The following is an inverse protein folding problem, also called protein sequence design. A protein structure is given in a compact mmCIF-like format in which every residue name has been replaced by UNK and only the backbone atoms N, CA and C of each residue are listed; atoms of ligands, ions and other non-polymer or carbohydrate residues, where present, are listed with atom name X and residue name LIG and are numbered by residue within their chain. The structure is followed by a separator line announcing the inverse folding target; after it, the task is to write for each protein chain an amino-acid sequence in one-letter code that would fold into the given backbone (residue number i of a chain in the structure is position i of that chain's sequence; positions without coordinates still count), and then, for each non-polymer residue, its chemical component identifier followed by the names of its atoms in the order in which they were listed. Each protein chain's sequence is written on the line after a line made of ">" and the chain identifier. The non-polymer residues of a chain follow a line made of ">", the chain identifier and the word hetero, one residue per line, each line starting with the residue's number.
data_IF_523789710664
#
_entry.id   IF_523789710664
#
_cell.length_a   1.000
_cell.length_b   1.000
_cell.length_c   1.000
_cell.angle_alpha   90.00
_cell.angle_beta   90.00
_cell.angle_gamma   90.00
#
_symmetry.space_group_name_H-M   'P 1'
#
loop_
_entity.id
_entity.type
_entity.pdbx_description
1 polymer ?
#
# COMPACT_ATOMS: atom_id res chain seq x y z
N UNK A 1 -61.44 -3.10 -48.95
CA UNK A 1 -61.49 -1.81 -48.12
C UNK A 1 -61.09 -2.83 -46.92
N UNK A 2 -59.75 -3.26 -47.07
CA UNK A 2 -58.87 -4.91 -46.43
C UNK A 2 -57.76 -4.35 -46.23
N UNK A 3 -57.08 -3.28 -46.14
CA UNK A 3 -55.40 -3.02 -46.05
C UNK A 3 -54.83 -2.18 -44.64
N UNK A 4 -55.64 -1.45 -44.10
CA UNK A 4 -55.27 -0.56 -42.67
C UNK A 4 -55.29 -1.97 -41.39
N UNK A 5 -55.98 -2.96 -42.05
CA UNK A 5 -56.33 -3.61 -40.70
C UNK A 5 -55.31 -4.45 -39.85
N UNK A 6 -54.60 -4.70 -40.76
CA UNK A 6 -53.52 -5.79 -41.33
C UNK A 6 -51.98 -5.47 -40.52
N UNK A 7 -52.00 -3.96 -40.87
CA UNK A 7 -50.65 -3.34 -40.75
C UNK A 7 -50.96 -2.67 -38.83
N UNK A 8 -52.11 -2.50 -38.24
CA UNK A 8 -52.31 -2.42 -37.03
C UNK A 8 -52.36 -3.27 -35.93
N UNK A 9 -52.56 -4.53 -36.41
CA UNK A 9 -52.49 -5.96 -36.05
C UNK A 9 -51.09 -6.07 -35.77
N UNK A 10 -50.44 -6.28 -37.18
CA UNK A 10 -48.77 -6.48 -37.39
C UNK A 10 -48.19 -5.55 -36.13
N UNK A 11 -48.23 -4.11 -36.21
CA UNK A 11 -47.88 -2.89 -35.25
C UNK A 11 -47.83 -3.91 -33.74
N UNK A 12 -49.26 -3.76 -33.16
CA UNK A 12 -49.43 -4.39 -31.82
C UNK A 12 -48.71 -5.78 -31.22
N UNK A 13 -48.50 -6.82 -32.11
CA UNK A 13 -47.74 -7.77 -32.47
C UNK A 13 -46.38 -7.73 -32.26
N UNK A 14 -45.65 -6.43 -32.94
CA UNK A 14 -44.30 -6.33 -32.57
C UNK A 14 -44.39 -5.19 -31.02
N UNK A 15 -45.31 -4.50 -30.72
CA UNK A 15 -45.17 -3.86 -29.62
C UNK A 15 -45.41 -4.80 -28.51
N UNK A 16 -46.20 -5.85 -28.48
CA UNK A 16 -46.13 -6.76 -27.47
C UNK A 16 -44.95 -8.10 -27.34
N UNK A 17 -44.20 -8.22 -28.60
CA UNK A 17 -42.97 -8.92 -28.72
C UNK A 17 -42.06 -7.90 -28.10
N UNK A 18 -41.98 -6.57 -28.57
CA UNK A 18 -41.03 -6.05 -27.76
C UNK A 18 -40.97 -5.70 -26.21
N UNK A 19 -42.34 -5.65 -25.87
CA UNK A 19 -42.19 -5.63 -24.26
C UNK A 19 -42.09 -6.73 -23.97
N UNK A 20 -42.31 -7.73 -24.05
CA UNK A 20 -41.99 -9.09 -23.48
C UNK A 20 -40.64 -9.63 -23.91
N UNK A 21 -40.14 -8.51 -24.86
CA UNK A 21 -37.80 -8.63 -24.63
C UNK A 21 -37.39 -7.95 -24.08
N UNK A 22 -38.68 -6.72 -23.62
CA UNK A 22 -38.03 -5.97 -22.54
C UNK A 22 -37.64 -6.35 -20.97
N UNK A 23 -39.34 -7.27 -20.60
CA UNK A 23 -39.39 -7.93 -19.69
C UNK A 23 -38.43 -9.28 -19.15
N UNK A 24 -38.36 -10.26 -20.31
CA UNK A 24 -37.36 -11.48 -20.05
C UNK A 24 -36.08 -10.50 -20.23
N UNK A 25 -35.81 -9.49 -20.88
CA UNK A 25 -34.34 -9.07 -20.28
C UNK A 25 -34.16 -8.46 -18.63
N UNK A 26 -34.96 -8.13 -18.02
CA UNK A 26 -35.37 -7.42 -16.65
C UNK A 26 -34.85 -8.44 -16.32
N UNK A 27 -35.84 -9.45 -16.40
CA UNK A 27 -35.60 -10.69 -15.73
C UNK A 27 -34.19 -11.63 -15.22
N UNK A 28 -33.53 -11.64 -16.63
CA UNK A 28 -32.46 -12.03 -16.46
C UNK A 28 -31.43 -11.00 -15.85
N UNK A 29 -31.39 -9.68 -16.05
CA UNK A 29 -30.43 -9.11 -15.24
C UNK A 29 -30.75 -9.08 -13.67
N UNK A 30 -31.98 -8.66 -13.31
CA UNK A 30 -32.37 -8.57 -11.78
C UNK A 30 -31.76 -10.20 -11.32
N UNK A 31 -32.04 -11.55 -11.94
CA UNK A 31 -31.73 -12.72 -11.30
C UNK A 31 -29.73 -12.99 -11.44
N UNK A 32 -29.88 -12.11 -12.36
CA UNK A 32 -27.52 -11.94 -12.27
C UNK A 32 -27.34 -11.32 -11.53
N UNK A 33 -27.68 -9.55 -10.94
CA UNK A 33 -27.61 -8.91 -10.10
C UNK A 33 -27.56 -9.91 -8.89
N UNK A 34 -28.81 -10.38 -8.15
CA UNK A 34 -29.08 -11.14 -7.19
C UNK A 34 -28.27 -12.57 -6.77
N UNK A 35 -27.66 -12.92 -8.12
CA UNK A 35 -26.62 -13.89 -8.09
C UNK A 35 -25.25 -13.37 -7.86
N UNK A 36 -25.03 -12.31 -8.23
CA UNK A 36 -23.51 -11.56 -7.85
C UNK A 36 -24.08 -11.29 -6.20
N UNK A 37 -24.80 -11.01 -5.76
CA UNK A 37 -25.16 -10.09 -4.78
C UNK A 37 -24.87 -11.49 -3.68
N UNK A 38 -25.50 -12.55 -4.04
CA UNK A 38 -25.33 -13.28 -2.99
C UNK A 38 -24.07 -14.32 -3.16
N UNK A 39 -23.22 -14.62 -4.01
CA UNK A 39 -21.74 -15.09 -4.19
C UNK A 39 -21.06 -13.90 -3.05
N UNK A 40 -20.87 -12.84 -3.18
CA UNK A 40 -20.54 -11.50 -2.45
C UNK A 40 -20.83 -11.55 -0.86
N UNK A 41 -21.55 -11.96 -0.44
CA UNK A 41 -22.52 -12.19 0.74
C UNK A 41 -21.89 -13.23 1.35
N UNK A 42 -21.76 -14.37 0.80
CA UNK A 42 -21.68 -16.01 0.82
C UNK A 42 -20.02 -15.81 0.94
N UNK A 43 -19.51 -15.16 0.59
CA UNK A 43 -17.85 -14.86 0.45
C UNK A 43 -17.26 -13.93 1.32
N UNK A 44 -18.23 -13.20 2.07
CA UNK A 44 -18.05 -12.43 3.37
C UNK A 44 -18.38 -13.36 4.58
N UNK A 45 -19.67 -13.69 4.34
CA UNK A 45 -19.88 -14.67 5.53
C UNK A 45 -19.02 -15.71 6.27
N UNK A 46 -18.37 -16.10 5.10
CA UNK A 46 -17.39 -17.34 4.92
C UNK A 46 -16.24 -17.40 5.45
N UNK A 47 -15.35 -15.98 5.53
CA UNK A 47 -14.30 -15.27 6.14
C UNK A 47 -14.47 -14.18 6.79
N UNK A 48 -14.97 -14.59 8.25
CA UNK A 48 -15.18 -13.43 8.97
C UNK A 48 -13.13 -13.35 9.34
N UNK A 49 -12.94 -12.44 9.29
CA UNK A 49 -11.33 -11.71 9.70
C UNK A 49 -11.42 -11.27 10.76
N UNK A 50 -11.23 -11.74 12.45
CA UNK A 50 -10.86 -10.71 13.06
C UNK A 50 -9.52 -10.50 12.90
N UNK A 51 -8.51 -9.17 12.23
CA UNK A 51 -7.44 -8.93 12.72
C UNK A 51 -7.08 -8.96 13.95
N UNK A 52 -6.09 -9.71 14.39
CA UNK A 52 -5.67 -8.83 16.34
C UNK A 52 -5.15 -8.13 16.63
N UNK A 53 -5.92 -7.06 17.13
CA UNK A 53 -5.72 -5.47 17.44
C UNK A 53 -3.84 -5.35 17.70
N UNK A 54 -3.30 -3.98 16.91
CA UNK A 54 -2.06 -4.31 17.08
C UNK A 54 -1.42 -4.03 18.71
N UNK A 55 -0.14 -4.24 19.26
CA UNK A 55 0.82 -4.32 20.03
C UNK A 55 0.30 -2.47 20.69
N UNK A 56 0.17 -2.01 21.90
CA UNK A 56 0.54 -0.98 22.23
C UNK A 56 1.46 -0.12 21.46
N UNK A 57 1.89 1.42 21.43
CA UNK A 57 2.86 2.29 20.88
C UNK A 57 4.15 1.42 21.91
N UNK A 58 5.02 1.42 21.31
CA UNK A 58 6.26 1.33 21.88
C UNK A 58 7.19 1.91 21.50
N UNK A 59 8.38 2.54 22.34
CA UNK A 59 9.47 3.06 22.56
C UNK A 59 10.67 2.48 22.30
N UNK A 60 10.76 0.95 22.63
CA UNK A 60 11.72 -0.02 22.49
C UNK A 60 12.45 -0.10 20.65
N UNK A 61 13.79 0.12 20.85
CA UNK A 61 14.21 -0.37 19.35
C UNK A 61 14.10 1.11 18.30
N UNK A 62 13.83 2.17 19.32
CA UNK A 62 13.82 3.48 18.29
C UNK A 62 15.25 4.03 18.77
N UNK A 63 15.98 4.09 17.61
CA UNK A 63 17.14 4.71 18.25
C UNK A 63 17.01 6.83 17.78
N UNK A 64 17.74 7.06 19.05
CA UNK A 64 17.60 8.62 19.34
C UNK A 64 16.49 9.37 20.05
N UNK A 65 15.82 8.43 19.92
CA UNK A 65 13.94 8.70 20.38
C UNK A 65 13.96 10.19 21.61
N UNK A 66 13.34 10.89 21.00
CA UNK A 66 12.39 11.46 20.33
C UNK A 66 12.84 12.51 19.22
N UNK A 67 13.80 13.21 19.74
CA UNK A 67 14.44 14.23 19.00
C UNK A 67 15.24 13.92 17.76
N UNK A 68 15.88 13.58 17.47
CA UNK A 68 17.03 13.02 16.71
C UNK A 68 16.88 11.78 16.29
N UNK A 69 15.86 10.84 15.83
CA UNK A 69 15.11 10.05 15.63
C UNK A 69 16.58 9.63 14.34
N UNK A 70 17.15 8.24 14.17
CA UNK A 70 17.33 8.08 12.79
C UNK A 70 16.15 6.57 12.97
N UNK A 71 15.75 6.71 11.59
CA UNK A 71 14.55 6.16 10.99
C UNK A 71 15.27 4.68 10.18
N UNK A 72 16.43 5.13 9.80
CA UNK A 72 16.75 3.72 8.68
C UNK A 72 17.57 2.50 10.30
N UNK A 73 18.40 3.11 11.77
CA UNK A 73 18.65 2.78 12.36
C UNK A 73 17.29 1.78 13.66
N UNK A 74 16.49 1.87 13.07
CA UNK A 74 15.30 1.65 14.39
C UNK A 74 14.62 0.81 13.68
N UNK A 75 14.80 0.67 12.33
CA UNK A 75 13.98 -0.66 11.54
C UNK A 75 13.91 -1.98 12.49
N UNK A 76 14.76 -2.42 13.45
CA UNK A 76 14.68 -3.80 13.73
C UNK A 76 13.98 -3.39 14.89
N UNK A 77 13.45 -2.27 15.38
CA UNK A 77 12.33 -1.96 16.30
C UNK A 77 10.94 -2.42 15.33
N UNK A 78 11.02 -1.59 14.80
CA UNK A 78 9.62 -1.46 13.58
C UNK A 78 9.44 -2.76 12.95
N UNK A 79 10.34 -3.64 13.00
CA UNK A 79 10.44 -5.40 12.73
C UNK A 79 9.61 -6.01 13.44
N UNK A 80 10.05 -5.77 14.76
CA UNK A 80 9.59 -6.59 15.73
C UNK A 80 7.85 -6.44 16.32
N UNK A 81 7.17 -5.21 16.20
CA UNK A 81 5.94 -5.01 16.14
C UNK A 81 5.27 -5.40 15.09
N UNK A 82 5.81 -6.04 14.38
CA UNK A 82 4.75 -6.52 13.20
C UNK A 82 5.49 -8.22 12.65
N UNK A 83 4.65 -8.91 12.33
CA UNK A 83 4.66 -10.27 11.96
C UNK A 83 5.18 -10.42 10.25
N UNK A 84 4.99 -9.27 9.70
CA UNK A 84 5.00 -9.44 8.16
C UNK A 84 6.28 -9.55 7.83
N UNK A 85 7.19 -10.22 6.91
CA UNK A 85 8.47 -10.56 7.04
C UNK A 85 9.37 -9.47 5.88
N UNK A 86 8.77 -8.82 4.92
CA UNK A 86 9.27 -8.66 3.81
C UNK A 86 8.71 -7.00 4.10
N UNK A 87 10.06 -6.22 3.85
CA UNK A 87 10.05 -4.53 3.76
C UNK A 87 9.88 -4.03 2.58
N UNK A 88 8.64 -3.36 2.30
CA UNK A 88 8.37 -2.87 1.00
C UNK A 88 9.02 -1.64 0.58
N UNK A 89 8.45 -0.64 1.78
CA UNK A 89 8.22 0.63 1.63
C UNK A 89 9.23 1.56 3.36
N UNK A 90 10.03 2.44 3.39
CA UNK A 90 10.61 3.19 4.41
C UNK A 90 10.68 4.70 3.94
N UNK A 91 9.70 5.17 4.35
CA UNK A 91 9.05 6.70 4.22
C UNK A 91 8.79 7.79 5.69
N UNK A 92 9.79 8.68 5.35
CA UNK A 92 9.94 9.63 6.62
C UNK A 92 9.53 11.34 6.19
N UNK A 93 8.78 11.89 7.08
CA UNK A 93 8.96 13.45 6.57
C UNK A 93 9.29 14.11 7.86
N UNK A 94 10.12 15.50 7.69
CA UNK A 94 10.96 16.16 8.54
C UNK A 94 12.37 15.89 8.94
N UNK A 95 12.80 15.23 7.85
CA UNK A 95 14.43 14.95 7.48
C UNK A 95 14.75 16.18 7.76
N UNK A 96 15.91 16.23 8.58
CA UNK A 96 16.76 17.34 9.28
C UNK A 96 18.12 16.88 8.56
N UNK A 97 18.63 17.64 8.01
CA UNK A 97 20.32 17.24 7.30
C UNK A 97 21.11 16.84 7.63
N UNK A 98 20.94 16.01 8.93
CA UNK A 98 22.12 15.16 9.77
C UNK A 98 21.53 13.88 9.68
N UNK A 99 20.27 13.88 8.83
CA UNK A 99 19.56 12.46 8.80
C UNK A 99 18.73 11.75 9.60
N UNK A 100 18.33 12.69 10.69
CA UNK A 100 17.37 12.14 11.86
C UNK A 100 15.81 13.20 11.49
N UNK A 101 15.15 12.58 12.43
CA UNK A 101 13.99 13.23 12.37
C UNK A 101 13.39 13.76 13.98
N UNK A 102 12.92 14.55 14.13
CA UNK A 102 12.29 15.10 15.64
C UNK A 102 10.64 14.83 14.91
N UNK A 103 10.15 13.48 15.93
CA UNK A 103 9.16 13.34 16.75
C UNK A 103 8.06 14.29 17.07
N UNK A 104 8.76 15.19 17.83
CA UNK A 104 8.07 16.15 18.59
C UNK A 104 7.32 17.70 17.43
N UNK A 105 8.28 17.47 16.93
CA UNK A 105 7.61 18.47 15.30
C UNK A 105 6.41 18.00 14.85
N UNK A 106 5.80 18.60 14.18
CA UNK A 106 4.02 18.43 13.73
C UNK A 106 4.46 18.02 12.31
N UNK A 107 6.02 18.22 11.24
CA UNK A 107 6.28 17.49 10.50
C UNK A 107 7.36 16.22 10.68
N UNK A 108 7.75 16.26 11.58
CA UNK A 108 8.22 14.74 11.87
C UNK A 108 7.81 13.48 12.25
N UNK A 109 7.61 12.61 11.28
CA UNK A 109 6.71 11.17 11.13
C UNK A 109 7.41 10.65 9.90
N UNK A 110 7.42 8.84 10.69
CA UNK A 110 8.25 7.77 9.42
C UNK A 110 7.15 6.77 9.64
N UNK A 111 7.14 6.01 8.66
CA UNK A 111 6.68 4.49 8.47
C UNK A 111 7.12 3.56 7.61
N UNK A 112 7.28 2.33 8.14
CA UNK A 112 7.43 1.16 7.35
C UNK A 112 6.62 0.47 6.81
N UNK A 113 6.48 -0.17 5.74
CA UNK A 113 5.62 -0.98 5.26
C UNK A 113 6.33 -2.56 5.06
N UNK A 114 4.96 -3.44 5.79
CA UNK A 114 5.33 -4.82 5.28
C UNK A 114 4.06 -5.78 4.96
N UNK A 115 5.10 -6.97 4.44
CA UNK A 115 4.52 -7.88 3.39
C UNK A 115 4.70 -8.67 3.89
N UNK A 116 3.81 -10.14 3.21
CA UNK A 116 4.15 -11.28 3.20
C UNK A 116 4.47 -12.27 2.04
N UNK A 117 5.04 -12.73 1.83
CA UNK A 117 4.81 -13.81 -0.01
C UNK A 117 3.64 -14.60 -0.02
N UNK A 118 3.34 -14.92 -1.26
CA UNK A 118 1.86 -15.23 -1.43
C UNK A 118 1.68 -16.84 -0.79
N UNK A 119 0.54 -16.78 0.14
CA UNK A 119 0.24 -18.07 1.04
C UNK A 119 1.04 -17.96 2.17
N UNK A 120 1.45 -16.81 2.38
CA UNK A 120 2.97 -16.98 3.62
C UNK A 120 2.66 -15.83 4.62
N UNK A 121 2.52 -15.79 5.75
CA UNK A 121 2.28 -14.86 6.76
C UNK A 121 1.13 -15.09 7.45
N UNK A 122 0.98 -14.98 8.92
CA UNK A 122 -0.50 -14.85 9.83
C UNK A 122 -1.82 -14.82 9.19
N UNK A 123 -2.57 -15.73 8.93
CA UNK A 123 -3.82 -15.83 9.03
C UNK A 123 -4.91 -15.32 10.21
N UNK A 124 -5.43 -14.54 10.27
CA UNK A 124 -6.41 -14.74 11.76
C UNK A 124 -7.05 -16.52 11.74
N UNK A 125 -7.49 -16.14 13.17
CA UNK A 125 -7.93 -17.38 13.55
C UNK A 125 -9.54 -17.53 13.19
N UNK A 126 -9.75 -18.83 12.68
CA UNK A 126 -10.91 -19.17 11.46
C UNK A 126 -12.22 -20.06 12.24
N UNK A 127 -12.89 -19.72 12.36
CA UNK A 127 -14.33 -20.64 12.71
C UNK A 127 -13.83 -21.75 12.44
N UNK A 128 -14.73 -23.08 12.91
CA UNK A 128 -14.10 -24.61 12.27
C UNK A 128 -15.07 -24.98 11.12
N UNK A 129 -14.14 -25.28 10.42
CA UNK A 129 -15.09 -25.55 8.75
C UNK A 129 -14.98 -24.75 7.56
N UNK A 130 -14.05 -23.94 8.22
CA UNK A 130 -13.79 -22.73 7.19
C UNK A 130 -12.37 -23.04 6.16
N UNK A 131 -12.72 -22.97 4.42
CA UNK A 131 -11.33 -22.87 4.04
C UNK A 131 -10.58 -21.43 3.90
N UNK A 132 -8.90 -22.06 4.05
CA UNK A 132 -7.96 -21.74 4.20
C UNK A 132 -7.83 -20.39 2.96
N UNK A 133 -7.70 -19.27 2.94
CA UNK A 133 -7.36 -18.50 1.25
C UNK A 133 -6.08 -19.01 0.94
N UNK A 134 -5.82 -19.18 -0.21
CA UNK A 134 -4.61 -19.76 -1.28
C UNK A 134 -3.70 -18.26 -1.69
N UNK A 135 -4.19 -17.18 -1.88
CA UNK A 135 -4.35 -16.27 -2.87
C UNK A 135 -4.17 -14.86 -2.01
N UNK A 136 -3.33 -14.55 -1.27
CA UNK A 136 -2.84 -13.33 -0.50
C UNK A 136 -1.58 -13.27 0.19
N UNK A 137 -0.96 -12.26 0.12
CA UNK A 137 0.19 -11.66 0.59
C UNK A 137 0.10 -10.79 2.27
N UNK A 138 -1.23 -10.28 2.29
CA UNK A 138 -0.73 -9.83 3.52
C UNK A 138 0.22 -8.49 3.86
N UNK A 139 -0.56 -7.54 4.27
CA UNK A 139 -0.05 -6.06 4.61
C UNK A 139 -0.15 -5.21 5.76
N UNK A 140 0.73 -5.29 6.59
CA UNK A 140 0.56 -4.03 7.52
C UNK A 140 1.94 -2.69 8.04
N UNK A 141 1.07 -1.66 8.33
CA UNK A 141 2.13 -0.27 7.90
C UNK A 141 2.45 -0.11 9.46
N UNK A 142 3.78 0.15 9.39
CA UNK A 142 3.82 0.40 10.98
C UNK A 142 4.39 1.73 10.99
N UNK A 143 3.80 2.40 11.93
CA UNK A 143 3.83 4.18 12.36
C UNK A 143 5.18 4.44 13.36
N UNK A 144 5.80 5.50 13.50
CA UNK A 144 6.82 5.96 14.23
C UNK A 144 6.26 7.66 14.42
N UNK A 145 5.90 7.64 15.50
CA UNK A 145 5.13 8.95 16.14
C UNK A 145 5.86 9.29 17.19
N UNK A 146 5.36 10.57 18.20
CA UNK A 146 5.59 10.65 19.35
C UNK A 146 5.14 9.60 20.32
N UNK A 147 4.34 8.95 20.37
CA UNK A 147 3.94 7.84 20.80
C UNK A 147 5.20 6.41 21.20
N UNK A 148 5.56 6.61 19.66
CA UNK A 148 6.52 5.34 19.85
C UNK A 148 6.21 4.92 18.55
N UNK A 149 6.85 3.41 18.12
CA UNK A 149 6.22 2.61 16.95
C UNK A 149 4.87 2.13 17.71
N UNK A 150 4.18 2.34 16.26
CA UNK A 150 2.49 1.50 16.76
C UNK A 150 2.28 1.00 15.01
N UNK A 151 1.62 -0.10 15.01
CA UNK A 151 1.18 -1.21 13.99
C UNK A 151 -0.33 -0.95 13.74
N UNK A 152 -0.70 -0.44 12.22
CA UNK A 152 -1.83 0.02 12.13
C UNK A 152 -2.44 -1.79 11.92
N UNK A 153 -3.61 -2.04 12.34
CA UNK A 153 -4.17 -3.42 11.88
C UNK A 153 -4.01 -4.11 10.85
N UNK A 154 -3.27 -5.37 11.23
CA UNK A 154 -3.08 -6.65 9.71
C UNK A 154 -4.06 -6.37 8.82
N UNK A 155 -3.72 -6.41 7.44
CA UNK A 155 -4.60 -6.21 6.45
C UNK A 155 -4.54 -7.88 5.70
N UNK A 156 -5.14 -8.64 6.58
CA UNK A 156 -4.44 -10.38 6.12
C UNK A 156 -4.94 -10.72 4.42
N UNK A 157 -6.08 -10.01 4.31
CA UNK A 157 -6.55 -10.46 3.06
C UNK A 157 -5.55 -9.20 1.29
N UNK A 158 -4.56 -8.48 1.87
CA UNK A 158 -4.05 -7.73 1.03
C UNK A 158 -3.76 -8.33 -0.48
N UNK A 159 -3.83 -8.22 -1.37
CA UNK A 159 -3.73 -9.01 -2.27
C UNK A 159 -2.36 -8.90 -2.86
N UNK A 160 -2.07 -10.04 -3.48
CA UNK A 160 -0.60 -10.14 -4.10
C UNK A 160 -0.55 -9.52 -5.47
N UNK A 161 0.87 -8.85 -5.58
CA UNK A 161 1.28 -8.05 -6.86
C UNK A 161 1.07 -9.23 -8.00
N UNK A 162 0.67 -8.08 -9.06
CA UNK A 162 0.84 -9.18 -10.17
C UNK A 162 1.81 -9.42 -10.50
N UNK A 163 3.28 -8.58 -10.39
CA UNK A 163 4.33 -9.31 -10.47
C UNK A 163 5.09 -9.06 -9.17
N UNK A 164 5.83 -10.24 -9.19
CA UNK A 164 6.61 -10.83 -7.82
C UNK A 164 7.52 -9.82 -7.67
N UNK A 165 7.51 -8.55 -6.91
CA UNK A 165 8.57 -7.46 -6.75
C UNK A 165 9.67 -8.58 -5.91
N UNK A 166 10.79 -8.35 -5.91
CA UNK A 166 11.87 -8.85 -4.22
C UNK A 166 11.71 -7.87 -3.22
N UNK A 167 12.04 -7.96 -2.33
CA UNK A 167 11.77 -6.88 -1.27
C UNK A 167 12.58 -6.19 -1.26
N UNK A 168 12.94 -5.27 -0.46
CA UNK A 168 13.80 -4.23 -0.07
C UNK A 168 14.75 -4.70 0.60
N UNK A 169 15.65 -4.72 0.26
CA UNK A 169 17.37 -5.52 1.24
C UNK A 169 17.55 -4.80 2.35
N UNK A 170 17.74 -5.60 3.71
CA UNK A 170 17.75 -4.74 4.90
C UNK A 170 19.41 -5.69 5.99
N UNK A 171 19.95 -4.44 6.16
CA UNK A 171 19.62 -2.94 6.41
C UNK A 171 19.74 -2.62 5.06
N UNK A 172 19.36 -1.29 4.31
CA UNK A 172 19.88 -0.36 3.63
C UNK A 172 21.34 -0.10 3.41
N UNK A 173 21.97 -0.14 2.23
CA UNK A 173 23.46 0.67 2.58
C UNK A 173 23.59 1.10 2.51
N UNK A 174 23.13 2.56 2.46
CA UNK A 174 23.08 4.15 3.43
C UNK A 174 22.58 4.38 3.91
N UNK A 175 21.77 5.42 4.40
CA UNK A 175 20.87 5.85 5.42
C UNK A 175 20.26 7.44 4.66
N UNK A 176 19.73 8.01 5.67
CA UNK A 176 19.49 9.21 5.29
C UNK A 176 20.06 10.47 5.09
N UNK A 177 21.02 10.25 6.43
CA UNK A 177 22.44 11.34 6.55
C UNK A 177 22.99 11.51 4.94
N UNK A 178 23.35 10.01 4.01
CA UNK A 178 24.10 10.09 3.01
C UNK A 178 23.62 10.93 1.77
N UNK A 179 22.12 10.13 2.19
CA UNK A 179 21.07 10.68 1.19
C UNK A 179 20.90 12.70 0.97
N UNK A 180 21.25 12.93 2.38
CA UNK A 180 21.04 14.54 3.04
C UNK A 180 22.46 15.09 2.18
N UNK A 181 23.92 14.55 2.73
CA UNK A 181 24.66 14.70 2.14
C UNK A 181 24.67 14.63 0.13
N UNK A 182 24.27 13.92 -0.02
CA UNK A 182 24.33 13.90 -2.12
C UNK A 182 23.54 15.40 -1.95
N UNK A 183 22.27 15.60 -1.49
CA UNK A 183 21.31 16.67 -1.99
C UNK A 183 21.91 18.37 -1.28
N UNK A 184 23.10 18.02 -0.44
CA UNK A 184 23.41 19.38 -0.05
C UNK A 184 24.50 19.47 -0.97
N UNK A 185 25.70 18.72 -1.53
CA UNK A 185 26.88 18.56 -2.55
C UNK A 185 26.15 19.55 -3.41
N UNK A 186 24.74 18.89 -4.12
CA UNK A 186 23.87 19.37 -5.31
C UNK A 186 23.38 20.78 -4.99
N UNK A 187 23.17 21.46 -3.83
CA UNK A 187 23.38 22.95 -3.74
C UNK A 187 21.50 23.18 -3.02
N UNK A 188 21.82 21.66 -2.22
CA UNK A 188 19.90 22.19 -1.49
C UNK A 188 20.49 22.47 0.19
N UNK A 189 19.26 23.42 0.56
CA UNK A 189 19.97 24.30 1.64
C UNK A 189 19.81 23.48 3.06
N UNK A 190 20.93 23.79 4.03
CA UNK A 190 20.84 22.56 5.34
C UNK A 190 19.64 22.90 6.16
N UNK A 191 18.70 23.94 6.29
CA UNK A 191 18.28 24.75 7.15
C UNK A 191 16.53 24.07 7.15
N UNK A 192 16.71 23.24 5.53
CA UNK A 192 15.32 23.09 5.16
C UNK A 192 14.88 21.14 5.73
N UNK A 193 14.04 20.46 5.65
CA UNK A 193 13.40 19.31 5.79
C UNK A 193 13.02 18.71 4.51
N UNK A 194 12.98 17.28 4.83
CA UNK A 194 12.95 17.06 3.79
C UNK A 194 12.00 15.94 3.91
N UNK A 195 11.48 14.85 2.82
CA UNK A 195 10.72 13.89 2.65
C UNK A 195 11.90 12.87 1.69
N UNK A 196 11.57 11.62 2.52
CA UNK A 196 12.57 10.65 1.88
C UNK A 196 12.04 9.32 1.84
N UNK A 197 12.41 8.45 1.04
CA UNK A 197 11.41 7.30 0.87
C UNK A 197 12.28 5.77 -0.24
N UNK A 198 12.86 5.13 0.91
CA UNK A 198 13.20 3.83 0.38
C UNK A 198 12.13 2.88 -0.34
N UNK A 199 12.42 2.93 -1.26
CA UNK A 199 11.07 2.21 -2.72
C UNK A 199 11.74 1.34 -3.65
N UNK A 200 11.08 0.15 -4.09
CA UNK A 200 11.63 -0.35 -4.67
C UNK A 200 11.31 0.47 -6.46
N UNK A 201 12.47 1.06 -6.80
CA UNK A 201 12.58 1.63 -8.41
C UNK A 201 12.42 0.33 -9.25
N UNK A 202 12.25 0.70 -10.86
CA UNK A 202 12.46 -0.65 -11.78
C UNK A 202 13.97 -1.06 -11.82
N UNK A 203 14.68 0.39 -11.51
CA UNK A 203 16.30 -0.01 -11.44
C UNK A 203 17.01 -1.49 -10.19
N UNK A 204 15.92 -1.23 -9.18
CA UNK A 204 16.12 -1.84 -8.49
C UNK A 204 15.61 -1.14 -6.61
N UNK A 205 16.53 -1.66 -5.60
CA UNK A 205 15.97 -0.76 -4.69
C UNK A 205 16.79 0.92 -4.94
N UNK A 206 16.02 1.84 -4.27
CA UNK A 206 16.37 3.44 -4.34
C UNK A 206 16.08 3.98 -3.00
N UNK A 207 16.46 5.34 -3.27
CA UNK A 207 15.53 6.41 -1.86
C UNK A 207 15.24 7.30 -3.15
N UNK A 208 14.17 7.94 -2.90
CA UNK A 208 13.55 9.65 -3.30
C UNK A 208 13.75 9.90 -1.89
N UNK A 209 14.00 11.22 -2.53
CA UNK A 209 14.23 13.00 -1.94
C UNK A 209 13.29 14.34 -2.85
N UNK A 210 13.33 14.39 -1.67
CA UNK A 210 12.42 16.08 -2.13
C UNK A 210 12.24 16.73 -1.15
N UNK A 211 12.69 18.52 -1.30
CA UNK A 211 12.37 19.25 -0.12
C UNK A 211 10.97 19.92 -0.80
N UNK A 212 9.99 20.11 0.11
CA UNK A 212 8.49 20.58 -0.17
C UNK A 212 8.99 21.84 -0.48
N UNK A 213 8.16 22.76 -1.70
CA UNK A 213 8.06 23.88 -2.41
C UNK A 213 9.68 24.34 -2.97
N UNK A 214 10.08 23.06 -3.31
CA UNK A 214 11.61 23.42 -4.11
C UNK A 214 12.00 22.59 -5.35
N UNK A 215 12.49 22.59 -6.01
CA UNK A 215 12.96 22.04 -7.03
C UNK A 215 14.12 20.89 -6.87
N UNK A 216 14.67 21.28 -5.37
CA UNK A 216 15.18 19.81 -5.02
C UNK A 216 14.95 18.44 -4.71
N UNK A 217 14.69 17.90 -5.79
CA UNK A 217 14.00 16.50 -5.69
C UNK A 217 14.87 15.48 -6.55
N UNK A 218 15.26 14.36 -6.47
CA UNK A 218 15.83 13.48 -7.01
C UNK A 218 15.85 11.84 -6.65
N UNK A 219 16.13 10.66 -7.27
CA UNK A 219 16.16 9.42 -6.81
C UNK A 219 17.67 8.98 -7.02
N UNK A 220 18.43 8.39 -5.91
CA UNK A 220 19.55 7.51 -5.85
C UNK A 220 19.00 5.96 -5.83
N UNK A 221 20.15 5.48 -6.47
CA UNK A 221 20.63 3.99 -6.04
C UNK A 221 20.53 3.39 -4.80
N UNK A 222 19.60 2.23 -4.66
CA UNK A 222 19.80 2.06 -3.31
C UNK A 222 20.92 2.24 -2.17
N UNK A 223 22.35 1.94 -3.51
CA UNK A 223 24.29 1.99 -2.53
C UNK A 223 24.28 4.01 -2.18
N UNK A 224 23.24 4.54 -3.14
CA UNK A 224 23.71 6.42 -2.90
C UNK A 224 24.96 6.50 -3.60
N UNK A 225 24.96 6.13 -4.71
CA UNK A 225 26.29 6.24 -5.62
C UNK A 225 26.09 7.08 -6.69
N UNK A 226 25.11 6.44 -7.51
CA UNK A 226 24.18 7.07 -8.65
C UNK A 226 22.19 7.50 -8.37
N UNK A 227 23.11 8.60 -9.24
CA UNK A 227 21.68 9.18 -9.46
C UNK A 227 20.98 8.51 -10.49
N UNK A 228 19.64 8.22 -10.53
CA UNK A 228 19.02 7.36 -11.14
C UNK A 228 17.97 8.54 -12.55
N UNK A 229 17.84 8.25 -13.18
CA UNK A 229 16.98 9.13 -14.42
C UNK A 229 15.77 8.35 -14.30
N UNK A 230 14.96 9.79 -14.48
CA UNK A 230 13.21 9.53 -14.36
C UNK A 230 12.64 8.07 -14.76
N UNK A 231 12.76 7.42 -15.67
CA UNK A 231 12.91 6.10 -16.56
C UNK A 231 13.06 5.12 -15.63
N UNK A 232 14.18 5.31 -14.37
CA UNK A 232 14.71 4.06 -14.04
C UNK A 232 14.32 4.41 -12.10
N UNK A 233 13.52 5.38 -11.54
CA UNK A 233 12.88 6.01 -10.69
C UNK A 233 11.83 5.38 -10.37
N UNK A 234 11.09 5.07 -11.17
CA UNK A 234 9.89 5.04 -11.62
C UNK A 234 9.42 4.06 -10.14
N UNK A 235 8.27 3.99 -9.61
CA UNK A 235 8.00 3.12 -8.49
C UNK A 235 7.36 1.85 -9.17
N UNK A 236 7.95 0.69 -9.04
CA UNK A 236 7.12 -0.40 -9.59
C UNK A 236 5.64 -0.46 -8.70
N UNK A 237 4.50 -0.19 -9.15
CA UNK A 237 3.50 -0.66 -8.42
C UNK A 237 3.31 -2.17 -8.28
N UNK A 238 2.90 -2.23 -6.78
CA UNK A 238 2.82 -3.57 -6.70
C UNK A 238 1.31 -4.34 -6.95
#
# INVERSE_FOLDING_TARGET
>A
MTEPDTRALLAEIEARRSRDRVVGLMIVVVAFVLSVALSLWAKRASRPEVAEPPAPPTTGGIVGFPNAVDVVGSLGGARAVTRRNLLRNIWAEGVKSDGTIDLNDVSGRARYTFQSLEGEGPQPAREPGTLPRRHYCGKQTVHLKKEGLVADPDVTDYPCPTQLLDPLPEPPRCGFAEVWAHAIKNGAPRNRMARIEYYRAKAGPAWRFEIPATPHKFALYGDCGRQLEEAEAFTVAP
#
